data_IF_078120161393
#
_entry.id   IF_078120161393
#
_cell.length_a   1.000
_cell.length_b   1.000
_cell.length_c   1.000
_cell.angle_alpha   90.00
_cell.angle_beta   90.00
_cell.angle_gamma   90.00
#
_symmetry.space_group_name_H-M   'P 1'
#
loop_
_entity.id
_entity.type
_entity.pdbx_description
1 polymer ?
#
# COMPACT_ATOMS: atom_id res chain seq x y z
N UNK A 1 44.94 16.78 0.64
CA UNK A 1 44.96 15.77 -0.59
C UNK A 1 44.96 14.07 -0.52
N UNK A 2 45.19 13.21 0.52
CA UNK A 2 45.49 11.89 0.68
C UNK A 2 44.49 11.39 0.59
N UNK A 3 43.65 11.76 1.39
CA UNK A 3 41.98 10.88 1.64
C UNK A 3 41.00 10.82 0.48
N UNK A 4 41.31 12.16 -0.54
CA UNK A 4 40.68 12.09 -1.79
C UNK A 4 40.84 10.82 -2.87
N UNK A 5 42.19 10.42 -2.48
CA UNK A 5 42.95 9.72 -3.80
C UNK A 5 42.42 8.42 -3.33
N UNK A 6 42.07 8.33 -1.63
CA UNK A 6 41.67 6.92 -1.29
C UNK A 6 40.11 6.46 -1.61
N UNK A 7 38.79 7.58 -1.21
CA UNK A 7 38.00 7.42 -1.56
C UNK A 7 37.88 6.84 -3.55
N UNK A 8 38.79 7.84 -4.05
CA UNK A 8 38.44 6.94 -5.73
C UNK A 8 39.02 6.40 -5.99
N UNK A 9 40.00 5.68 -5.42
CA UNK A 9 40.44 4.38 -5.41
C UNK A 9 39.27 3.34 -4.94
N UNK A 10 38.62 3.83 -4.39
CA UNK A 10 37.84 2.74 -3.38
C UNK A 10 36.54 2.37 -4.68
N UNK A 11 35.81 3.61 -5.17
CA UNK A 11 35.11 4.14 -6.12
C UNK A 11 35.26 2.86 -7.41
N UNK A 12 36.98 3.15 -7.63
CA UNK A 12 37.38 2.50 -9.12
C UNK A 12 37.09 0.95 -9.21
N UNK A 13 37.64 0.48 -8.11
CA UNK A 13 37.54 -0.83 -7.33
C UNK A 13 36.25 -1.21 -7.60
N UNK A 14 35.04 -0.54 -6.88
CA UNK A 14 33.88 -1.12 -6.85
C UNK A 14 33.46 -0.95 -8.65
N UNK A 15 33.74 -0.17 -9.37
CA UNK A 15 33.46 -0.01 -10.43
C UNK A 15 33.85 -1.43 -11.47
N UNK A 16 35.48 -1.45 -11.00
CA UNK A 16 35.75 -2.75 -11.43
C UNK A 16 35.55 -4.39 -10.63
N UNK A 17 34.85 -4.64 -10.01
CA UNK A 17 34.00 -6.11 -9.31
C UNK A 17 32.89 -5.47 -10.27
N UNK A 18 31.89 -4.36 -10.53
CA UNK A 18 30.96 -4.92 -10.99
C UNK A 18 31.25 -5.03 -12.57
N UNK A 19 31.97 -5.12 -13.40
CA UNK A 19 32.71 -4.97 -14.77
C UNK A 19 33.20 -6.64 -14.87
N UNK A 20 33.42 -6.79 -13.63
CA UNK A 20 34.37 -8.12 -13.79
C UNK A 20 33.33 -9.05 -13.78
N UNK A 21 31.87 -8.97 -12.44
CA UNK A 21 30.81 -9.63 -12.29
C UNK A 21 30.04 -9.53 -14.01
N UNK A 22 29.75 -8.63 -14.26
CA UNK A 22 28.98 -8.84 -15.86
C UNK A 22 29.94 -9.83 -16.96
N UNK A 23 31.12 -9.56 -16.82
CA UNK A 23 31.85 -10.50 -17.57
C UNK A 23 32.18 -12.53 -17.11
N UNK A 24 31.78 -12.30 -16.28
CA UNK A 24 32.16 -13.57 -15.56
C UNK A 24 30.49 -14.46 -15.57
N UNK A 25 29.57 -13.73 -15.74
CA UNK A 25 28.12 -14.16 -16.59
C UNK A 25 28.35 -14.18 -18.35
N UNK A 26 28.83 -13.07 -18.80
CA UNK A 26 28.97 -13.82 -20.25
C UNK A 26 29.44 -14.98 -20.62
N UNK A 27 30.81 -15.11 -19.66
CA UNK A 27 31.57 -16.79 -20.41
C UNK A 27 31.08 -17.71 -20.32
N UNK A 28 29.64 -17.60 -19.51
CA UNK A 28 28.90 -18.78 -19.21
C UNK A 28 27.67 -18.85 -20.54
N UNK A 29 27.92 -17.96 -20.87
CA UNK A 29 27.11 -17.68 -21.99
C UNK A 29 27.36 -18.54 -23.56
N UNK A 30 28.29 -19.69 -23.42
CA UNK A 30 28.70 -19.85 -25.03
C UNK A 30 28.84 -21.52 -24.98
N UNK A 31 28.06 -21.83 -24.19
CA UNK A 31 27.60 -23.47 -24.32
C UNK A 31 26.22 -23.83 -25.09
N UNK A 32 25.56 -23.16 -25.62
CA UNK A 32 24.40 -24.27 -26.27
C UNK A 32 23.82 -23.29 -27.83
N UNK A 33 24.50 -23.17 -28.55
CA UNK A 33 24.22 -22.71 -29.92
C UNK A 33 23.75 -24.29 -30.42
N UNK A 34 21.76 -24.27 -29.82
CA UNK A 34 21.61 -24.81 -31.10
C UNK A 34 20.23 -24.45 -31.92
N UNK A 35 21.07 -24.50 -33.35
CA UNK A 35 20.39 -23.85 -34.49
C UNK A 35 19.25 -23.83 -34.48
N UNK A 36 18.25 -22.72 -34.68
CA UNK A 36 16.78 -22.57 -35.04
C UNK A 36 17.09 -23.40 -36.46
N UNK A 37 16.30 -24.40 -36.99
CA UNK A 37 15.33 -24.68 -37.78
C UNK A 37 14.47 -25.12 -36.99
N UNK A 38 13.44 -24.35 -37.42
CA UNK A 38 11.89 -24.65 -36.89
C UNK A 38 11.37 -25.96 -38.54
N UNK A 39 10.72 -26.82 -37.75
CA UNK A 39 10.77 -27.68 -38.68
C UNK A 39 8.55 -27.62 -38.40
N UNK A 40 7.79 -27.81 -39.06
CA UNK A 40 6.14 -27.33 -38.98
C UNK A 40 6.01 -28.82 -38.67
N UNK A 41 5.27 -29.35 -37.83
CA UNK A 41 4.80 -30.42 -37.16
C UNK A 41 4.71 -31.31 -36.13
N UNK A 42 5.54 -31.47 -34.94
CA UNK A 42 6.11 -31.67 -33.76
C UNK A 42 5.02 -31.08 -32.64
N UNK A 43 4.80 -32.02 -31.78
CA UNK A 43 4.24 -31.14 -30.40
C UNK A 43 4.99 -30.77 -29.65
N UNK A 44 4.92 -29.55 -29.82
CA UNK A 44 6.37 -28.55 -29.06
C UNK A 44 6.39 -28.14 -28.20
N UNK A 45 5.50 -28.94 -27.02
CA UNK A 45 4.92 -28.20 -25.55
C UNK A 45 5.31 -28.62 -25.08
N UNK A 46 5.53 -29.50 -25.06
CA UNK A 46 7.12 -30.42 -23.91
C UNK A 46 8.21 -29.73 -24.08
N UNK A 47 8.73 -29.30 -24.85
CA UNK A 47 10.12 -28.62 -25.52
C UNK A 47 10.27 -27.66 -24.50
N UNK A 48 8.94 -26.30 -24.75
CA UNK A 48 8.60 -25.08 -24.13
C UNK A 48 8.52 -25.19 -22.69
N UNK A 49 8.07 -26.63 -22.16
CA UNK A 49 7.70 -26.91 -20.58
C UNK A 49 9.26 -26.72 -20.42
N UNK A 50 10.16 -27.39 -20.56
CA UNK A 50 11.37 -28.01 -20.17
C UNK A 50 12.16 -26.81 -19.93
N UNK A 51 12.23 -25.76 -21.26
CA UNK A 51 12.60 -24.00 -21.44
C UNK A 51 12.09 -23.87 -20.38
N UNK A 52 10.70 -23.65 -19.86
CA UNK A 52 10.58 -22.79 -19.03
C UNK A 52 10.51 -23.00 -17.57
N UNK A 53 10.50 -24.22 -17.39
CA UNK A 53 11.17 -24.31 -15.99
C UNK A 53 12.49 -24.37 -15.70
N UNK A 54 13.52 -24.54 -17.10
CA UNK A 54 15.06 -24.19 -17.06
C UNK A 54 15.43 -22.89 -16.24
N UNK A 55 14.39 -21.91 -17.18
CA UNK A 55 14.27 -20.81 -16.95
C UNK A 55 13.50 -20.33 -15.70
N UNK A 56 13.14 -20.87 -15.28
CA UNK A 56 12.83 -20.71 -13.58
C UNK A 56 13.64 -20.81 -12.34
N UNK A 57 14.33 -22.08 -12.91
CA UNK A 57 15.27 -22.82 -11.84
C UNK A 57 16.50 -21.69 -12.40
N UNK A 58 16.93 -21.16 -12.84
CA UNK A 58 17.85 -20.04 -13.07
C UNK A 58 17.85 -19.18 -12.50
N UNK A 59 16.43 -18.54 -12.66
CA UNK A 59 16.33 -16.82 -12.09
C UNK A 59 16.20 -17.56 -10.60
N UNK A 60 15.64 -18.57 -10.24
CA UNK A 60 15.67 -18.98 -8.59
C UNK A 60 17.19 -18.56 -7.91
N UNK A 61 18.12 -19.61 -8.51
CA UNK A 61 19.55 -19.87 -8.32
C UNK A 61 20.30 -18.19 -8.41
N UNK A 62 19.99 -17.71 -9.76
CA UNK A 62 20.28 -16.33 -9.13
C UNK A 62 19.67 -15.24 -8.32
N UNK A 63 18.71 -15.37 -7.92
CA UNK A 63 18.13 -14.43 -6.95
C UNK A 63 18.35 -14.94 -5.07
N UNK A 64 18.86 -16.67 -5.34
CA UNK A 64 19.78 -17.13 -4.31
C UNK A 64 21.14 -16.52 -4.04
N UNK A 65 21.62 -16.51 -5.33
CA UNK A 65 23.35 -15.87 -5.25
C UNK A 65 23.14 -14.46 -4.85
N UNK A 66 22.65 -13.71 -5.24
CA UNK A 66 22.01 -12.20 -4.87
C UNK A 66 21.90 -11.66 -3.74
N UNK A 67 21.08 -12.86 -2.67
CA UNK A 67 20.41 -12.70 -1.23
C UNK A 67 21.81 -13.26 -0.89
N UNK A 68 22.87 -14.44 -0.73
CA UNK A 68 23.48 -14.61 -0.42
C UNK A 68 24.54 -13.44 -0.34
N UNK A 69 25.20 -12.75 -1.34
CA UNK A 69 26.09 -11.97 -1.67
C UNK A 69 25.66 -10.24 -1.02
N UNK A 70 24.28 -9.69 -0.89
CA UNK A 70 23.68 -9.19 -0.08
C UNK A 70 24.15 -9.40 1.32
N UNK A 71 23.42 -10.37 1.99
CA UNK A 71 24.02 -10.97 3.37
C UNK A 71 25.08 -11.02 3.77
N UNK A 72 26.28 -11.12 2.72
CA UNK A 72 27.16 -11.22 2.79
C UNK A 72 27.89 -9.67 3.06
N UNK A 73 27.50 -8.83 2.26
CA UNK A 73 27.92 -7.35 2.17
C UNK A 73 27.37 -6.55 3.18
N UNK A 74 26.23 -6.79 4.03
CA UNK A 74 25.44 -6.84 5.14
C UNK A 74 26.51 -6.97 6.53
N UNK A 75 27.07 -7.97 6.43
CA UNK A 75 27.97 -8.40 7.52
C UNK A 75 29.29 -7.29 7.67
N UNK A 76 30.16 -7.31 6.14
CA UNK A 76 31.15 -6.72 6.45
C UNK A 76 30.93 -4.78 6.47
N UNK A 77 30.07 -4.08 5.69
CA UNK A 77 29.33 -3.12 6.64
C UNK A 77 29.29 -3.05 8.05
N UNK A 78 28.76 -4.35 8.94
CA UNK A 78 28.48 -4.14 10.22
C UNK A 78 29.68 -4.12 10.67
N UNK A 79 30.96 -5.06 10.10
CA UNK A 79 32.07 -4.61 11.01
C UNK A 79 32.94 -3.87 10.59
N UNK A 80 32.97 -3.26 9.41
CA UNK A 80 32.82 -1.57 9.32
C UNK A 80 32.68 -0.98 10.47
N UNK A 81 31.71 -0.65 10.13
CA UNK A 81 30.77 0.27 11.05
C UNK A 81 31.34 0.23 12.80
N UNK A 82 31.25 -1.45 13.23
CA UNK A 82 32.23 -1.37 14.32
C UNK A 82 33.36 -0.88 14.93
N UNK A 83 34.23 -1.19 13.58
CA UNK A 83 35.36 -0.35 13.67
C UNK A 83 35.59 1.11 13.42
N UNK A 84 34.16 1.68 12.92
CA UNK A 84 34.45 3.23 12.71
C UNK A 84 33.82 3.79 14.08
N UNK A 85 33.10 2.76 14.96
CA UNK A 85 32.30 3.49 16.03
C UNK A 85 33.45 3.24 17.27
N UNK A 86 34.52 2.38 17.20
CA UNK A 86 35.18 2.38 18.12
C UNK A 86 36.30 3.25 17.82
N UNK A 87 36.74 3.69 16.53
CA UNK A 87 37.34 5.02 16.18
C UNK A 87 36.66 5.99 16.42
N UNK A 88 35.92 6.48 16.69
CA UNK A 88 34.97 7.88 17.04
C UNK A 88 35.03 8.09 18.51
N UNK A 89 35.00 6.56 19.39
CA UNK A 89 35.21 7.05 20.32
C UNK A 89 36.43 7.03 21.45
N UNK A 90 37.48 6.74 20.57
CA UNK A 90 38.61 7.30 20.55
C UNK A 90 38.86 8.94 20.29
N UNK A 91 38.58 8.70 19.07
CA UNK A 91 39.29 10.07 18.99
C UNK A 91 38.00 10.95 20.23
N UNK A 92 36.84 11.07 20.66
CA UNK A 92 35.99 11.67 21.48
C UNK A 92 37.08 12.10 22.69
N UNK A 93 37.92 10.87 23.36
CA UNK A 93 38.42 10.65 24.46
C UNK A 93 39.70 11.27 24.19
N UNK A 94 40.35 11.68 23.05
CA UNK A 94 41.63 12.31 22.74
C UNK A 94 41.26 13.59 23.04
N UNK A 95 39.86 14.23 22.24
CA UNK A 95 39.27 15.43 22.38
C UNK A 95 38.81 15.57 23.69
N UNK A 96 38.38 14.76 24.82
CA UNK A 96 38.06 15.15 26.05
C UNK A 96 39.47 15.76 26.64
N UNK A 97 40.28 14.59 26.63
CA UNK A 97 41.81 14.96 27.34
C UNK A 97 42.14 16.67 26.74
N UNK A 98 42.24 16.83 25.43
CA UNK A 98 42.86 18.32 24.81
C UNK A 98 42.10 18.97 25.31
N UNK A 99 40.42 19.14 25.39
CA UNK A 99 39.70 19.90 26.13
C UNK A 99 39.96 20.40 27.66
N UNK A 100 39.95 19.06 28.38
CA UNK A 100 40.63 19.17 30.01
C UNK A 100 41.85 19.76 29.67
N UNK A 101 42.65 19.85 28.95
CA UNK A 101 44.42 20.10 29.10
C UNK A 101 43.99 22.15 28.56
N UNK A 102 43.77 22.15 28.01
CA UNK A 102 42.82 23.28 27.59
C UNK A 102 42.25 24.14 28.63
N UNK A 103 41.41 23.72 29.48
CA UNK A 103 40.48 24.71 30.51
C UNK A 103 41.49 24.63 31.99
N UNK A 104 42.67 23.28 31.85
CA UNK A 104 43.49 23.93 32.92
C UNK A 104 44.33 24.72 32.74
N UNK A 105 45.13 24.89 31.11
CA UNK A 105 45.63 25.83 30.91
C UNK A 105 45.30 27.13 31.15
N UNK A 106 43.84 27.56 30.72
CA UNK A 106 43.31 28.32 30.90
C UNK A 106 42.85 29.21 32.33
N UNK A 107 43.01 27.97 32.71
CA UNK A 107 42.91 28.35 34.50
C UNK A 107 44.42 29.02 35.11
N UNK A 108 45.07 29.07 34.62
CA UNK A 108 46.60 30.12 34.69
C UNK A 108 46.27 31.53 33.98
N UNK A 109 45.07 31.52 33.35
CA UNK A 109 45.00 32.81 33.08
C UNK A 109 44.02 34.03 33.41
N UNK A 110 44.09 34.74 33.90
CA UNK A 110 42.85 35.55 34.79
C UNK A 110 41.37 35.24 34.25
N UNK A 111 40.21 34.93 35.82
CA UNK A 111 39.09 35.59 35.79
C UNK A 111 38.66 35.97 34.51
N UNK A 112 37.41 35.70 34.09
CA UNK A 112 36.00 35.79 33.98
C UNK A 112 34.73 35.05 34.05
N UNK A 113 33.64 34.93 34.55
CA UNK A 113 32.86 34.39 35.16
C UNK A 113 31.95 34.07 33.72
N UNK A 114 31.40 32.89 33.93
CA UNK A 114 30.68 32.32 32.62
C UNK A 114 29.19 32.45 33.04
N UNK A 115 28.12 33.34 31.97
CA UNK A 115 26.90 33.76 32.21
C UNK A 115 26.16 32.20 31.77
N UNK A 116 25.31 31.60 32.69
CA UNK A 116 24.87 30.70 32.85
C UNK A 116 23.25 31.12 31.94
N UNK A 117 23.56 30.69 30.48
CA UNK A 117 22.37 30.05 29.58
C UNK A 117 22.03 29.14 29.63
N UNK A 118 20.19 28.86 30.07
CA UNK A 118 20.07 27.54 30.25
C UNK A 118 19.55 26.88 28.79
N UNK A 119 21.03 26.21 28.99
CA UNK A 119 20.28 25.19 27.54
C UNK A 119 19.86 23.90 27.55
N UNK A 120 19.50 23.83 28.68
CA UNK A 120 18.48 23.00 29.69
C UNK A 120 16.95 22.41 29.28
N UNK A 121 16.90 22.87 28.38
CA UNK A 121 15.18 21.96 27.68
C UNK A 121 15.14 22.00 26.42
N UNK A 122 16.14 21.91 25.43
CA UNK A 122 16.13 21.06 23.94
C UNK A 122 16.14 19.91 23.99
N UNK A 123 15.26 18.91 24.80
CA UNK A 123 14.94 17.54 24.08
C UNK A 123 15.40 17.77 22.51
N UNK A 124 16.05 17.46 22.53
CA UNK A 124 16.21 17.43 20.66
C UNK A 124 15.21 16.12 20.09
N UNK A 125 14.07 16.33 20.47
CA UNK A 125 13.05 15.31 19.72
C UNK A 125 13.75 15.14 18.42
N UNK A 126 13.98 13.38 18.13
CA UNK A 126 14.26 13.19 16.96
C UNK A 126 13.25 13.37 16.50
N UNK A 127 12.78 14.09 15.91
CA UNK A 127 11.39 14.82 15.29
C UNK A 127 11.07 15.63 15.52
N UNK A 128 10.71 16.48 14.58
CA UNK A 128 10.21 18.07 14.07
C UNK A 128 8.82 17.43 14.50
N UNK A 129 7.64 18.68 14.64
CA UNK A 129 5.70 18.09 14.83
C UNK A 129 5.51 17.25 13.90
N UNK A 130 4.98 16.10 13.90
CA UNK A 130 4.63 14.73 13.20
C UNK A 130 4.17 15.52 11.95
N UNK A 131 4.66 15.81 10.85
CA UNK A 131 4.11 16.10 9.47
C UNK A 131 3.49 15.58 9.05
N UNK A 132 2.79 15.28 9.71
CA UNK A 132 1.10 13.83 9.47
C UNK A 132 0.61 13.67 10.48
N UNK A 133 -0.37 13.97 10.85
CA UNK A 133 -1.38 13.44 11.52
C UNK A 133 -2.64 12.80 10.95
N UNK A 134 -2.40 11.83 9.72
CA UNK A 134 -3.05 10.78 8.66
C UNK A 134 -3.49 10.15 9.45
N UNK A 135 -5.01 9.93 10.10
CA UNK A 135 -5.63 8.64 10.86
C UNK A 135 -5.17 7.29 10.23
N UNK A 136 -4.74 6.72 11.06
CA UNK A 136 -5.05 5.00 10.05
C UNK A 136 -6.25 4.64 9.68
N UNK A 137 -6.05 3.80 8.83
CA UNK A 137 -7.69 2.95 8.74
C UNK A 137 -8.42 2.67 9.58
N UNK A 138 -7.97 1.52 10.85
CA UNK A 138 -8.10 1.46 11.58
C UNK A 138 -9.53 2.82 12.60
N UNK A 139 -8.56 3.61 12.41
CA UNK A 139 -8.86 4.71 13.14
C UNK A 139 -10.46 5.67 12.50
N UNK A 140 -10.31 5.15 10.90
CA UNK A 140 -11.81 5.66 10.18
C UNK A 140 -12.72 4.35 10.43
N UNK A 141 -12.14 3.42 10.42
CA UNK A 141 -13.32 2.32 10.55
C UNK A 141 -13.70 2.32 11.95
N UNK A 142 -13.25 2.68 13.17
CA UNK A 142 -13.54 2.40 14.60
C UNK A 142 -14.76 3.57 14.67
N UNK A 143 -14.21 4.49 14.61
CA UNK A 143 -15.01 5.78 14.29
C UNK A 143 -16.21 5.62 13.59
N UNK A 144 -16.39 4.91 12.34
CA UNK A 144 -17.47 4.56 11.24
C UNK A 144 -18.36 3.70 12.24
N UNK A 145 -17.66 2.68 12.68
CA UNK A 145 -18.38 1.74 13.21
C UNK A 145 -19.79 2.06 14.07
N UNK A 146 -19.36 3.17 15.44
CA UNK A 146 -19.70 3.61 16.10
C UNK A 146 -20.82 4.62 15.82
N UNK A 147 -20.97 5.37 14.75
CA UNK A 147 -21.60 6.51 14.29
C UNK A 147 -22.33 5.95 12.98
N UNK A 148 -22.56 4.41 12.36
CA UNK A 148 -23.13 4.46 11.15
C UNK A 148 -22.70 4.77 10.00
N UNK A 149 -21.95 5.63 9.97
CA UNK A 149 -21.31 6.50 9.00
C UNK A 149 -20.06 6.75 8.72
N UNK A 150 -19.01 7.15 7.47
CA UNK A 150 -17.70 7.68 7.78
C UNK A 150 -17.10 9.10 7.49
N UNK A 151 -16.58 9.52 8.14
CA UNK A 151 -15.96 10.46 7.88
C UNK A 151 -15.13 10.98 6.69
N UNK A 152 -15.00 12.14 6.16
CA UNK A 152 -13.52 12.30 4.95
C UNK A 152 -12.61 12.28 5.68
N UNK A 153 -11.53 12.07 4.38
CA UNK A 153 -10.41 12.26 5.10
C UNK A 153 -10.08 13.81 5.27
N UNK A 154 -9.17 14.43 6.10
CA UNK A 154 -8.62 15.83 6.74
C UNK A 154 -7.87 16.17 6.05
N UNK A 155 -7.75 17.57 5.33
CA UNK A 155 -6.70 18.26 4.50
C UNK A 155 -5.99 18.31 5.32
N UNK A 156 -4.79 18.03 3.66
CA UNK A 156 -3.20 17.57 4.70
C UNK A 156 -2.69 19.37 3.78
N UNK A 157 -1.65 20.29 4.44
CA UNK A 157 -1.10 21.42 4.30
C UNK A 157 0.23 20.91 3.05
N UNK A 158 -0.03 20.57 2.10
CA UNK A 158 0.85 19.53 0.80
C UNK A 158 2.13 20.88 1.01
N UNK A 159 1.56 21.85 0.98
CA UNK A 159 3.10 23.29 0.86
C UNK A 159 4.10 22.98 2.30
N UNK A 160 3.45 21.92 3.16
CA UNK A 160 4.78 21.97 4.72
C UNK A 160 6.02 21.08 3.97
N UNK A 161 5.73 20.19 2.99
CA UNK A 161 6.58 19.31 2.96
C UNK A 161 6.77 19.29 1.21
N UNK A 162 6.52 19.71 0.22
CA UNK A 162 7.17 20.00 -1.28
C UNK A 162 8.02 18.76 -1.42
N UNK A 163 9.22 19.29 -0.97
CA UNK A 163 10.08 18.17 -1.33
C UNK A 163 10.06 16.43 -0.99
N UNK A 164 8.96 16.16 -0.25
CA UNK A 164 8.64 14.91 0.03
C UNK A 164 7.55 14.37 -1.04
N UNK A 165 6.71 15.51 -0.96
CA UNK A 165 5.24 15.17 -1.80
C UNK A 165 6.04 15.08 -3.58
N UNK A 166 7.25 15.82 -4.23
CA UNK A 166 7.47 16.12 -5.20
C UNK A 166 8.04 14.26 -5.45
N UNK A 167 8.65 13.81 -4.48
CA UNK A 167 9.75 12.42 -4.47
C UNK A 167 8.99 11.43 -4.16
N UNK A 168 7.86 11.30 -3.47
CA UNK A 168 7.21 10.10 -2.91
C UNK A 168 5.87 10.20 -2.66
N UNK A 169 5.03 9.14 -2.78
CA UNK A 169 3.66 9.31 -2.78
C UNK A 169 3.22 9.21 -1.43
N UNK A 170 1.92 9.65 -0.56
CA UNK A 170 1.51 9.48 0.80
C UNK A 170 0.68 7.92 0.16
N UNK A 171 0.56 7.50 1.79
CA UNK A 171 -0.11 6.20 1.93
C UNK A 171 -1.65 6.28 1.58
N UNK A 172 -1.81 7.45 1.68
CA UNK A 172 -3.82 8.02 1.53
C UNK A 172 -3.66 8.61 0.43
N UNK A 173 -2.61 8.84 -0.48
CA UNK A 173 -2.94 9.24 -1.59
C UNK A 173 -3.32 10.69 -1.72
N UNK A 174 -3.30 11.44 -0.43
CA UNK A 174 -3.26 12.74 -0.60
C UNK A 174 -2.39 13.41 -0.61
N UNK A 175 -2.37 15.01 -1.54
CA UNK A 175 -0.90 15.91 -2.25
C UNK A 175 -0.59 15.03 -3.29
N UNK A 176 -1.36 13.87 -4.31
CA UNK A 176 -1.21 14.29 -5.41
C UNK A 176 -1.28 15.18 -6.27
N UNK A 177 -2.36 15.68 -5.93
CA UNK A 177 -2.36 17.16 -6.75
C UNK A 177 -2.13 18.19 -5.60
N UNK A 178 -0.96 19.23 -6.02
CA UNK A 178 -0.45 20.13 -4.89
C UNK A 178 -1.57 21.33 -4.83
N UNK A 179 -1.93 21.72 -6.01
CA UNK A 179 -3.17 22.85 -5.97
C UNK A 179 -3.50 22.73 -4.45
N UNK A 180 -4.07 24.05 -4.09
CA UNK A 180 -4.24 24.30 -2.79
C UNK A 180 -5.90 23.96 -2.68
N UNK A 181 -6.44 23.08 -1.75
CA UNK A 181 -7.97 22.62 -1.78
C UNK A 181 -8.22 21.51 -2.81
N UNK A 182 -7.00 20.95 -3.05
CA UNK A 182 -7.06 19.88 -4.14
C UNK A 182 -6.37 18.48 -3.67
N UNK A 183 -5.72 18.79 -2.35
CA UNK A 183 -5.08 17.72 -1.88
C UNK A 183 -5.50 16.36 -1.76
N UNK A 184 -6.84 16.27 -1.53
CA UNK A 184 -7.53 15.19 -1.16
C UNK A 184 -8.60 14.49 -2.44
N UNK A 185 -8.13 15.52 -3.39
CA UNK A 185 -8.67 14.51 -4.56
C UNK A 185 -8.12 13.20 -5.28
N UNK A 186 -8.94 12.37 -4.59
CA UNK A 186 -8.08 10.33 -5.64
C UNK A 186 -7.50 9.89 -3.55
N UNK A 187 -7.53 10.95 -2.79
CA UNK A 187 -7.06 10.08 -1.90
C UNK A 187 -8.01 9.03 -1.08
N UNK A 188 -7.50 8.27 0.33
CA UNK A 188 -8.52 7.19 0.70
C UNK A 188 -9.60 7.82 1.54
N UNK A 189 -10.55 7.80 2.36
CA UNK A 189 -11.54 7.49 2.75
C UNK A 189 -12.31 9.44 2.17
N UNK A 190 -12.71 9.00 0.52
CA UNK A 190 -13.27 9.92 0.16
C UNK A 190 -13.94 9.68 -0.63
N UNK A 191 -15.61 9.96 -1.23
CA UNK A 191 -16.88 9.59 -1.97
C UNK A 191 -16.58 9.50 -3.23
N UNK A 192 -17.16 8.06 -3.85
CA UNK A 192 -16.71 7.80 -4.97
C UNK A 192 -17.01 8.93 -6.06
N UNK A 193 -16.60 9.54 -6.92
CA UNK A 193 -16.77 10.28 -8.18
C UNK A 193 -18.45 10.01 -8.78
N UNK A 194 -19.11 11.16 -9.24
CA UNK A 194 -20.82 10.29 -9.59
C UNK A 194 -20.55 10.74 -11.04
N UNK A 195 -20.35 10.14 -12.29
CA UNK A 195 -20.41 10.50 -13.44
C UNK A 195 -21.87 10.73 -13.70
N UNK A 196 -22.67 10.48 -12.94
CA UNK A 196 -24.38 10.22 -13.35
C UNK A 196 -25.16 10.55 -11.85
N UNK A 197 -26.01 11.27 -11.61
CA UNK A 197 -26.77 11.65 -10.55
C UNK A 197 -27.25 10.78 -9.91
N UNK A 198 -27.12 10.58 -8.43
CA UNK A 198 -27.65 9.49 -8.21
C UNK A 198 -29.39 9.24 -8.29
N UNK A 199 -29.42 7.64 -8.22
CA UNK A 199 -31.18 7.55 -8.77
C UNK A 199 -31.42 6.48 -7.30
N UNK A 200 -32.14 7.45 -6.10
CA UNK A 200 -32.68 6.78 -5.40
C UNK A 200 -34.43 6.55 -5.47
N UNK A 201 -35.14 5.97 -4.79
CA UNK A 201 -36.69 6.50 -5.58
C UNK A 201 -36.94 7.58 -4.41
N UNK A 202 -36.67 7.97 -3.19
CA UNK A 202 -37.26 9.00 -2.97
C UNK A 202 -35.96 10.27 -3.19
N UNK A 203 -35.06 10.29 -4.07
CA UNK A 203 -34.11 11.14 -4.04
C UNK A 203 -33.10 11.36 -3.17
N UNK A 204 -33.08 10.32 -2.34
CA UNK A 204 -31.73 10.72 -0.88
C UNK A 204 -31.43 9.12 -0.85
N UNK A 205 -32.17 8.46 -0.81
CA UNK A 205 -31.27 6.94 0.18
C UNK A 205 -32.30 5.76 -0.18
N UNK A 206 -33.41 5.70 -0.62
CA UNK A 206 -34.26 4.69 -0.20
C UNK A 206 -34.03 3.67 -2.11
N UNK A 207 -33.71 2.60 -1.51
CA UNK A 207 -33.32 1.65 -2.57
C UNK A 207 -34.64 1.66 -3.93
N UNK A 208 -34.41 1.47 -4.67
CA UNK A 208 -35.28 1.62 -6.41
C UNK A 208 -35.81 0.05 -6.01
N UNK A 209 -37.00 -0.18 -6.23
CA UNK A 209 -37.71 -1.62 -6.26
C UNK A 209 -38.45 -1.23 -4.82
N UNK A 210 -38.34 -0.69 -3.97
CA UNK A 210 -39.72 -0.57 -2.96
C UNK A 210 -40.88 0.04 -3.07
N UNK A 211 -40.97 0.84 -3.29
CA UNK A 211 -42.52 1.33 -4.04
C UNK A 211 -42.77 0.59 -5.13
N UNK A 212 -42.30 0.30 -6.52
CA UNK A 212 -42.36 0.68 -7.61
C UNK A 212 -41.55 -1.60 -8.11
N UNK A 213 -42.32 -2.49 -7.32
CA UNK A 213 -42.01 -3.62 -7.83
C UNK A 213 -40.32 -3.80 -9.17
N UNK A 214 -39.40 -4.43 -8.85
CA UNK A 214 -38.13 -4.56 -9.59
C UNK A 214 -38.18 -5.78 -9.34
N UNK A 215 -37.59 -6.79 -10.34
CA UNK A 215 -37.38 -8.03 -11.00
C UNK A 215 -36.03 -8.20 -9.89
N UNK A 216 -36.40 -9.49 -8.93
CA UNK A 216 -35.34 -9.71 -7.85
C UNK A 216 -33.84 -10.01 -8.91
N UNK A 217 -32.73 -9.42 -7.75
CA UNK A 217 -31.37 -10.00 -8.28
C UNK A 217 -30.87 -11.33 -8.61
N UNK A 218 -31.65 -11.70 -7.75
CA UNK A 218 -31.11 -13.16 -7.82
C UNK A 218 -31.84 -14.01 -8.72
N UNK A 219 -33.54 -14.07 -8.82
CA UNK A 219 -34.02 -14.43 -10.14
C UNK A 219 -33.31 -14.13 -11.56
N UNK A 220 -32.81 -12.43 -11.72
CA UNK A 220 -32.47 -12.10 -12.92
C UNK A 220 -31.14 -12.81 -12.91
N UNK A 221 -30.47 -12.95 -12.30
CA UNK A 221 -28.69 -14.21 -12.16
C UNK A 221 -29.51 -15.59 -12.17
N UNK A 222 -29.96 -16.40 -11.67
CA UNK A 222 -30.74 -17.55 -12.29
C UNK A 222 -30.93 -17.51 -13.77
N UNK A 223 -31.54 -16.91 -14.09
CA UNK A 223 -32.63 -16.98 -15.38
C UNK A 223 -31.32 -16.39 -16.63
N UNK A 224 -30.45 -15.48 -16.58
CA UNK A 224 -29.83 -15.04 -17.26
C UNK A 224 -28.53 -15.37 -17.77
N UNK A 225 -27.50 -15.36 -16.15
CA UNK A 225 -26.17 -15.84 -15.83
C UNK A 225 -26.00 -17.35 -15.55
N UNK A 226 -27.26 -17.79 -15.28
CA UNK A 226 -26.59 -19.32 -15.22
C UNK A 226 -26.20 -20.43 -16.84
N UNK A 227 -25.08 -20.64 -16.97
CA UNK A 227 -25.05 -21.29 -17.76
C UNK A 227 -23.78 -22.76 -17.27
N UNK A 228 -24.32 -24.13 -17.84
CA UNK A 228 -23.32 -25.43 -17.86
C UNK A 228 -22.44 -25.19 -18.82
N UNK A 229 -21.60 -24.30 -19.30
CA UNK A 229 -20.72 -24.44 -20.63
C UNK A 229 -19.82 -23.35 -20.11
N UNK A 230 -18.76 -24.05 -19.75
CA UNK A 230 -17.37 -23.12 -19.71
C UNK A 230 -17.12 -22.73 -21.16
N UNK A 231 -17.12 -20.99 -21.00
CA UNK A 231 -16.25 -20.40 -21.86
C UNK A 231 -14.80 -20.71 -22.18
N UNK A 232 -14.57 -21.74 -23.23
CA UNK A 232 -12.82 -21.21 -23.98
C UNK A 232 -12.58 -20.16 -23.82
N UNK A 233 -11.18 -19.91 -23.52
CA UNK A 233 -10.78 -18.31 -23.48
C UNK A 233 -9.41 -18.43 -23.84
N UNK A 234 -8.49 -17.67 -24.76
CA UNK A 234 -7.44 -17.80 -24.77
C UNK A 234 -6.26 -17.65 -23.83
N UNK A 235 -6.85 -16.25 -22.96
CA UNK A 235 -5.93 -16.20 -21.62
C UNK A 235 -6.12 -17.12 -20.30
N UNK A 236 -4.39 -16.65 -20.14
CA UNK A 236 -5.00 -17.65 -18.65
C UNK A 236 -5.40 -16.67 -17.41
N UNK A 237 -5.68 -17.94 -16.23
CA UNK A 237 -6.16 -17.53 -14.78
C UNK A 237 -5.64 -16.32 -14.55
N UNK A 238 -4.26 -15.93 -14.79
CA UNK A 238 -3.28 -14.61 -14.44
C UNK A 238 -4.53 -13.62 -14.83
N UNK A 239 -4.84 -13.20 -15.97
CA UNK A 239 -5.64 -12.05 -16.14
C UNK A 239 -6.50 -12.07 -14.92
N UNK A 240 -7.37 -12.63 -14.66
CA UNK A 240 -8.96 -12.57 -13.81
C UNK A 240 -8.31 -12.04 -12.80
N UNK A 241 -6.86 -12.81 -12.02
CA UNK A 241 -6.54 -12.49 -10.86
C UNK A 241 -5.33 -11.12 -10.87
N UNK A 242 -5.33 -10.29 -11.73
CA UNK A 242 -5.07 -9.37 -12.06
C UNK A 242 -5.59 -8.46 -11.82
N UNK A 243 -6.98 -8.77 -12.88
CA UNK A 243 -8.61 -7.71 -13.00
C UNK A 243 -8.88 -7.44 -11.40
N UNK A 244 -8.12 -8.49 -10.15
CA UNK A 244 -8.82 -8.41 -8.93
C UNK A 244 -7.60 -7.60 -8.25
N UNK A 245 -6.62 -7.43 -8.32
CA UNK A 245 -5.85 -7.25 -7.45
C UNK A 245 -5.66 -5.25 -8.01
N UNK A 246 -5.67 -4.96 -9.49
CA UNK A 246 -5.85 -3.80 -9.89
C UNK A 246 -7.12 -3.27 -8.90
N UNK A 247 -8.55 -3.72 -9.15
CA UNK A 247 -9.73 -3.21 -8.44
C UNK A 247 -9.49 -3.21 -6.96
N UNK A 248 -8.75 -4.29 -6.55
CA UNK A 248 -8.27 -3.77 -5.10
C UNK A 248 -7.42 -2.86 -4.87
N UNK A 249 -7.09 -2.38 -5.51
CA UNK A 249 -6.00 -1.66 -5.08
C UNK A 249 -6.97 -0.26 -5.21
N UNK A 250 -7.50 0.26 -6.42
CA UNK A 250 -8.68 1.64 -6.24
C UNK A 250 -9.55 1.65 -5.77
N UNK A 251 -10.27 0.64 -5.51
CA UNK A 251 -11.98 0.50 -5.01
C UNK A 251 -11.60 0.03 -3.78
N UNK A 252 -12.08 0.45 -2.44
CA UNK A 252 -13.00 -0.46 -1.70
C UNK A 252 -13.55 0.12 -0.74
N UNK A 253 -14.87 -0.85 -0.58
CA UNK A 253 -16.26 0.26 -0.03
C UNK A 253 -16.54 -1.06 1.23
N UNK A 254 -15.99 -1.61 1.88
CA UNK A 254 -16.82 -2.75 2.68
C UNK A 254 -17.38 -2.52 4.13
N UNK A 255 -18.09 -3.24 4.27
CA UNK A 255 -19.20 -2.98 5.44
C UNK A 255 -19.28 -4.30 6.46
N UNK A 256 -19.09 -3.98 7.63
CA UNK A 256 -19.64 -5.10 8.51
C UNK A 256 -20.74 -5.56 8.19
N UNK A 257 -20.69 -7.08 7.72
CA UNK A 257 -22.05 -7.73 7.11
C UNK A 257 -22.89 -8.04 8.95
N UNK A 258 -23.81 -7.14 9.33
CA UNK A 258 -24.29 -7.41 10.54
C UNK A 258 -26.10 -8.28 10.41
N UNK A 259 -26.10 -7.92 8.68
CA UNK A 259 -28.15 -8.01 7.93
C UNK A 259 -27.68 -9.78 8.37
N UNK A 260 -28.98 -10.35 8.70
CA UNK A 260 -29.61 -11.30 8.60
C UNK A 260 -30.68 -11.75 7.52
N UNK A 261 -30.51 -12.62 7.43
CA UNK A 261 -32.01 -12.72 6.54
C UNK A 261 -33.23 -12.08 7.46
N UNK A 262 -33.70 -12.17 8.85
CA UNK A 262 -34.81 -12.00 9.87
C UNK A 262 -34.54 -10.27 9.88
N UNK A 263 -33.15 -10.06 9.59
CA UNK A 263 -33.27 -8.44 10.44
C UNK A 263 -34.02 -7.44 9.50
N UNK A 264 -34.90 -6.43 9.86
CA UNK A 264 -35.30 -5.73 9.38
C UNK A 264 -34.65 -4.63 10.20
N UNK A 265 -34.10 -3.66 8.93
CA UNK A 265 -32.81 -2.60 9.35
C UNK A 265 -33.23 -1.98 7.96
N UNK A 266 -32.84 -0.78 7.89
CA UNK A 266 -32.99 -0.18 6.46
C UNK A 266 -31.37 -0.13 5.73
N UNK A 267 -30.62 -0.29 6.70
CA UNK A 267 -29.41 -0.43 5.42
C UNK A 267 -29.23 -2.20 5.43
N UNK A 268 -30.18 -2.90 5.41
CA UNK A 268 -29.89 -4.30 5.30
C UNK A 268 -30.92 -4.34 3.50
N UNK A 269 -30.44 -5.22 2.63
CA UNK A 269 -30.92 -5.07 1.20
C UNK A 269 -31.11 -6.84 1.29
N UNK A 270 -31.61 -7.14 1.98
CA UNK A 270 -31.26 -8.84 1.93
C UNK A 270 -32.53 -9.17 0.74
N UNK A 271 -31.75 -10.10 -0.09
CA UNK A 271 -32.24 -10.60 -1.36
C UNK A 271 -32.79 -12.25 -1.23
N UNK A 272 -34.46 -11.95 -1.59
CA UNK A 272 -35.52 -13.55 -1.26
C UNK A 272 -34.84 -14.07 -2.36
N UNK A 273 -34.38 -15.64 -1.94
CA UNK A 273 -34.13 -16.49 -2.96
C UNK A 273 -35.79 -17.36 -3.57
N UNK A 274 -35.28 -17.18 -5.13
CA UNK A 274 -36.44 -17.49 -5.49
C UNK A 274 -36.53 -19.12 -5.25
N UNK A 275 -38.25 -19.62 -5.26
CA UNK A 275 -38.69 -21.20 -4.65
C UNK A 275 -38.28 -22.29 -5.77
N UNK A 276 -37.80 -21.31 -6.88
CA UNK A 276 -37.47 -22.51 -8.09
C UNK A 276 -35.99 -22.83 -8.15
N UNK A 277 -35.38 -21.65 -7.17
CA UNK A 277 -33.67 -22.25 -7.37
C UNK A 277 -33.26 -23.50 -6.61
N UNK A 278 -32.94 -24.26 -7.17
CA UNK A 278 -32.66 -25.19 -7.08
C UNK A 278 -30.95 -25.48 -6.74
N UNK A 279 -30.30 -24.59 -6.71
CA UNK A 279 -29.15 -24.32 -6.36
C UNK A 279 -28.48 -23.83 -4.86
N UNK A 280 -29.65 -23.48 -4.47
CA UNK A 280 -29.81 -22.75 -3.49
C UNK A 280 -30.93 -23.08 -2.34
N UNK A 281 -31.43 -23.69 -2.85
CA UNK A 281 -31.90 -24.51 -1.53
C UNK A 281 -31.66 -25.61 -0.83
N UNK A 282 -30.66 -26.18 -1.44
CA UNK A 282 -29.15 -27.12 -0.38
C UNK A 282 -28.65 -26.62 0.74
N UNK A 283 -28.38 -24.82 0.24
CA UNK A 283 -27.54 -24.52 0.96
C UNK A 283 -27.98 -23.16 2.25
N UNK A 284 -28.95 -22.90 1.89
CA UNK A 284 -29.55 -21.74 3.02
C UNK A 284 -31.15 -22.20 3.38
N UNK A 285 -30.96 -22.97 4.47
CA UNK A 285 -32.88 -23.55 4.92
C UNK A 285 -33.61 -22.02 4.99
N UNK A 286 -33.07 -20.92 4.75
CA UNK A 286 -34.28 -19.46 5.51
C UNK A 286 -34.76 -18.92 3.69
N UNK A 287 -34.26 -19.53 2.46
CA UNK A 287 -34.37 -18.96 1.14
C UNK A 287 -34.00 -17.67 1.22
N UNK A 288 -33.13 -16.78 1.85
CA UNK A 288 -32.46 -15.65 1.76
C UNK A 288 -31.08 -15.62 1.57
N UNK A 289 -30.72 -14.69 0.66
CA UNK A 289 -28.83 -14.15 0.79
C UNK A 289 -28.85 -12.89 1.82
N UNK A 290 -28.54 -12.71 2.89
CA UNK A 290 -28.37 -11.58 3.80
C UNK A 290 -26.87 -10.25 2.88
N UNK A 291 -27.70 -9.39 2.85
CA UNK A 291 -26.66 -8.33 2.35
C UNK A 291 -27.01 -7.29 3.25
N UNK A 292 -25.38 -5.95 3.74
CA UNK A 292 -25.44 -5.11 3.83
C UNK A 292 -25.27 -4.42 3.09
N UNK A 293 -26.18 -3.07 2.90
CA UNK A 293 -25.72 -1.95 2.35
C UNK A 293 -24.57 -1.15 2.39
N UNK A 294 -23.60 -0.76 1.52
CA UNK A 294 -22.43 -0.02 1.31
C UNK A 294 -22.45 0.78 2.44
N UNK A 295 -20.97 1.15 3.33
CA UNK A 295 -20.84 2.17 3.80
C UNK A 295 -21.37 3.43 3.21
N UNK A 296 -21.50 4.85 3.64
CA UNK A 296 -22.07 5.65 3.35
C UNK A 296 -21.17 7.17 4.42
N UNK A 297 -20.60 7.92 3.41
CA UNK A 297 -20.41 9.37 4.09
C UNK A 297 -21.67 10.25 4.74
N UNK A 298 -21.23 10.03 5.79
CA UNK A 298 -21.54 11.06 7.12
C UNK A 298 -22.32 12.63 6.38
N UNK A 299 -23.31 12.48 7.01
CA UNK A 299 -24.25 14.02 6.13
C UNK A 299 -24.81 13.76 5.11
N UNK A 300 -24.64 12.04 4.10
CA UNK A 300 -25.41 12.33 3.20
C UNK A 300 -25.94 10.70 3.78
N UNK A 301 -27.27 10.82 2.75
CA UNK A 301 -28.56 10.29 2.71
C UNK A 301 -29.35 9.90 3.80
N UNK A 302 -29.19 11.25 5.06
CA UNK A 302 -30.11 11.32 6.22
C UNK A 302 -30.58 12.12 6.02
N UNK A 303 -31.97 12.92 6.01
CA UNK A 303 -32.62 13.94 6.55
C UNK A 303 -34.01 14.00 5.52
N UNK A 304 -35.30 13.24 5.89
CA UNK A 304 -36.41 13.22 4.89
C UNK A 304 -37.24 14.28 4.93
N UNK A 305 -36.64 15.32 6.14
CA UNK A 305 -37.45 16.22 6.32
C UNK A 305 -35.99 17.49 6.41
N UNK A 306 -35.86 18.68 5.44
CA UNK A 306 -35.27 19.85 5.39
C UNK A 306 -34.90 20.06 4.48
N UNK A 307 -34.38 21.53 4.21
CA UNK A 307 -33.85 22.23 2.73
C UNK A 307 -32.04 21.16 2.53
N UNK A 308 -32.20 20.92 1.95
CA UNK A 308 -30.21 19.90 1.40
C UNK A 308 -30.59 18.43 1.80
N UNK A 309 -31.55 18.07 0.82
CA UNK A 309 -31.25 16.66 0.57
C UNK A 309 -29.81 16.17 0.15
N UNK A 310 -28.68 15.80 0.05
CA UNK A 310 -27.96 15.36 -0.36
C UNK A 310 -28.30 13.49 -0.57
N UNK A 311 -28.16 12.98 -1.80
CA UNK A 311 -28.32 11.92 -2.05
C UNK A 311 -26.92 10.74 -0.76
N UNK A 312 -27.56 9.88 -0.43
CA UNK A 312 -26.26 8.73 0.28
C UNK A 312 -25.39 8.43 -0.64
N UNK A 313 -24.00 8.89 -0.34
CA UNK A 313 -22.95 9.04 -1.19
C UNK A 313 -21.88 7.47 -0.80
N UNK A 314 -21.73 6.60 -1.40
CA UNK A 314 -20.91 5.87 -0.77
C UNK A 314 -18.90 6.16 -0.45
N UNK A 315 -18.45 5.41 0.18
CA UNK A 315 -16.86 5.85 0.55
C UNK A 315 -16.08 5.36 -0.23
N UNK A 316 -14.96 5.38 -1.03
CA UNK A 316 -13.75 4.94 -1.36
C UNK A 316 -12.81 4.91 0.06
N UNK A 317 -12.62 3.15 0.42
CA UNK A 317 -11.59 3.58 1.67
C UNK A 317 -10.22 3.06 1.15
N UNK A 318 -10.06 3.22 -0.11
CA UNK A 318 -8.96 3.13 -0.67
C UNK A 318 -9.08 4.64 -1.14
N UNK A 319 -7.55 5.18 -1.60
CA UNK A 319 -7.31 5.67 -2.42
C UNK A 319 -7.37 5.02 -3.86
N UNK A 320 -8.14 6.53 -4.89
CA UNK A 320 -8.07 6.21 -6.53
C UNK A 320 -7.29 5.88 -7.58
N UNK A 321 -5.66 5.69 -7.00
CA UNK A 321 -4.69 5.54 -7.56
C UNK A 321 -4.24 3.76 -8.07
N UNK A 322 -3.26 4.13 -8.80
CA UNK A 322 -2.71 3.02 -9.08
C UNK A 322 -1.62 3.07 -8.12
N UNK A 323 -1.04 2.60 -7.32
CA UNK A 323 0.02 2.54 -6.62
C UNK A 323 0.62 1.65 -5.86
N UNK A 324 0.24 0.43 -5.66
CA UNK A 324 0.03 -0.19 -5.29
C UNK A 324 -0.25 -0.40 -3.97
N UNK A 325 -1.24 0.36 -3.55
CA UNK A 325 -1.75 0.13 -2.09
C UNK A 325 -2.22 -0.94 -1.50
N UNK A 326 -2.45 -1.66 -2.42
CA UNK A 326 -3.00 -3.57 -1.64
C UNK A 326 -1.73 -3.95 -1.18
N UNK A 327 -0.48 -3.82 -1.88
CA UNK A 327 0.75 -4.30 -1.24
C UNK A 327 1.29 -3.71 -0.16
N UNK A 328 1.32 -2.48 -0.06
CA UNK A 328 1.11 -1.07 0.61
C UNK A 328 0.89 -1.42 2.15
N UNK A 329 -0.70 -1.51 2.05
CA UNK A 329 -1.06 -2.02 3.20
C UNK A 329 -0.33 -3.28 4.31
N UNK A 330 -0.03 -4.03 3.03
CA UNK A 330 0.74 -5.62 4.05
C UNK A 330 1.98 -5.10 4.52
N UNK A 331 2.84 -4.07 3.97
CA UNK A 331 3.96 -3.68 4.19
C UNK A 331 4.31 -2.58 5.56
N UNK A 332 3.07 -1.72 5.41
CA UNK A 332 2.55 -1.21 6.99
C UNK A 332 2.36 -2.44 8.17
N UNK A 333 1.64 -3.09 8.01
CA UNK A 333 1.51 -3.73 8.68
C UNK A 333 2.91 -4.63 9.02
N UNK A 334 3.74 -5.33 8.05
CA UNK A 334 4.66 -5.83 8.82
C UNK A 334 5.53 -4.90 8.84
N UNK A 335 5.75 -3.14 8.54
CA UNK A 335 6.66 -2.56 9.25
C UNK A 335 6.58 -1.82 10.47
N UNK A 336 5.04 -1.95 10.66
CA UNK A 336 4.53 -2.09 12.60
C UNK A 336 5.55 -3.65 13.24
N UNK A 337 5.27 -4.60 12.98
CA UNK A 337 5.63 -5.70 13.25
C UNK A 337 7.45 -5.65 13.26
N UNK A 338 8.07 -5.14 12.58
CA UNK A 338 9.55 -4.91 12.58
C UNK A 338 9.97 -4.01 13.14
N UNK A 339 9.12 -2.31 13.77
CA UNK A 339 9.62 -1.32 14.35
C UNK A 339 9.48 -2.06 16.01
N UNK A 340 9.30 -3.17 16.13
CA UNK A 340 8.97 -3.55 17.50
C UNK A 340 10.41 -4.70 18.19
N UNK A 341 11.20 -4.67 16.54
CA UNK A 341 12.19 -5.05 17.15
C UNK A 341 14.33 -4.47 17.25
#
# INVERSE_FOLDING_TARGET
>A
MSADRSLRRKRNAAEVAESNVQNQMDEQHNEFNFSDQEQPGVDNYALKRLKNNAAVNKTRQKKRLEQENTSKRVKELREENAQLERSLDSMRRELALLKEMVVVCAAKGDAHQPVQKDLSNNKRTKGGPPTRNIPTREQFENRGFSIGCLGRNQENPCSSNVCYHLRYRTFDGSCNNLVEGRSLRGAAFMPFGRLRPANYEDGVARMVGTSKPMPNPRTVTHLLLSSSFVVLTVFNGLLMQFGQFLSHDITRNTVTNFCRCETVHEECANMPVPLHDTRFKKQQPNFCIPMTRSSVLCGTGSGRQGPGRIPRTPINENGAWIDASQAGKFFENFLKIFKNF
#
